data_IF_325689010546
#
_entry.id   IF_325689010546
#
_cell.length_a   1.000
_cell.length_b   1.000
_cell.length_c   1.000
_cell.angle_alpha   90.00
_cell.angle_beta   90.00
_cell.angle_gamma   90.00
#
_symmetry.space_group_name_H-M   'P 1'
#
loop_
_entity.id
_entity.type
_entity.pdbx_description
1 polymer ?
#
# COMPACT_ATOMS: atom_id res chain seq x y z
N UNK A 1 23.46 -9.31 -15.01
CA UNK A 1 21.85 -10.17 -15.68
C UNK A 1 21.73 -11.32 -14.99
N UNK A 2 22.70 -12.19 -14.43
CA UNK A 2 22.63 -13.46 -13.85
C UNK A 2 21.71 -13.42 -12.77
N UNK A 3 22.89 -12.78 -11.89
CA UNK A 3 22.21 -12.57 -10.44
C UNK A 3 20.88 -12.07 -10.38
N UNK A 4 20.27 -10.88 -10.97
CA UNK A 4 18.81 -10.35 -10.81
C UNK A 4 17.94 -11.80 -10.95
N UNK A 5 18.07 -12.33 -11.99
CA UNK A 5 17.18 -13.51 -12.42
C UNK A 5 17.24 -14.74 -11.33
N UNK A 6 18.43 -15.26 -10.62
CA UNK A 6 18.28 -15.90 -9.97
C UNK A 6 17.68 -15.33 -7.99
N UNK A 7 17.91 -13.86 -7.95
CA UNK A 7 16.98 -13.57 -7.02
C UNK A 7 15.51 -13.65 -6.89
N UNK A 8 14.91 -13.61 -7.91
CA UNK A 8 14.08 -13.16 -8.71
C UNK A 8 13.18 -14.71 -8.21
N UNK A 9 13.92 -15.63 -8.83
CA UNK A 9 13.11 -17.26 -8.62
C UNK A 9 13.24 -17.65 -7.05
N UNK A 10 13.95 -16.97 -6.28
CA UNK A 10 14.16 -17.64 -5.14
C UNK A 10 12.89 -16.34 -3.92
N UNK A 11 12.58 -15.52 -4.98
CA UNK A 11 11.50 -14.40 -4.08
C UNK A 11 10.16 -15.05 -4.56
N UNK A 12 10.38 -15.81 -5.58
CA UNK A 12 8.79 -16.33 -6.01
C UNK A 12 8.47 -17.46 -5.56
N UNK A 13 9.71 -18.72 -5.11
CA UNK A 13 9.60 -19.69 -4.52
C UNK A 13 9.41 -19.94 -3.10
N UNK A 14 9.80 -18.30 -2.58
CA UNK A 14 9.72 -18.26 -1.22
C UNK A 14 8.17 -17.99 -0.65
N UNK A 15 7.45 -17.21 -1.96
CA UNK A 15 6.20 -16.33 -1.42
C UNK A 15 5.55 -18.13 -1.71
N UNK A 16 5.60 -18.51 -2.64
CA UNK A 16 4.76 -19.69 -2.62
C UNK A 16 4.85 -20.91 -1.67
N UNK A 17 5.80 -20.79 -0.83
CA UNK A 17 6.02 -21.35 0.77
C UNK A 17 5.35 -20.89 1.58
N UNK A 18 5.27 -19.64 1.29
CA UNK A 18 4.81 -18.82 2.61
C UNK A 18 3.37 -19.29 2.41
N UNK A 19 2.69 -18.95 1.33
CA UNK A 19 1.22 -18.88 1.07
C UNK A 19 0.98 -20.23 1.77
N UNK A 20 1.57 -21.41 1.08
CA UNK A 20 1.48 -22.89 1.14
C UNK A 20 0.94 -23.12 2.86
N UNK A 21 2.13 -22.67 3.36
CA UNK A 21 1.96 -22.57 5.36
C UNK A 21 0.61 -21.85 5.46
N UNK A 22 0.68 -20.68 5.16
CA UNK A 22 -0.31 -19.98 5.33
C UNK A 22 -1.71 -20.22 5.11
N UNK A 23 -2.44 -20.91 4.11
CA UNK A 23 -3.36 -21.82 3.61
C UNK A 23 -3.55 -23.02 4.64
N UNK A 24 -2.67 -23.61 4.67
CA UNK A 24 -2.23 -25.12 5.69
C UNK A 24 -3.37 -24.40 7.03
N UNK A 25 -2.38 -23.17 7.72
CA UNK A 25 -2.99 -23.03 9.10
C UNK A 25 -4.58 -22.28 8.96
N UNK A 26 -4.49 -21.85 7.84
CA UNK A 26 -6.36 -21.20 7.65
C UNK A 26 -6.66 -22.50 7.74
N UNK A 27 -6.72 -23.32 6.97
CA UNK A 27 -7.35 -24.43 6.54
C UNK A 27 -7.48 -25.38 8.04
N UNK A 28 -6.31 -25.39 8.64
CA UNK A 28 -7.35 -26.85 10.32
C UNK A 28 -7.80 -25.73 11.07
N UNK A 29 -7.81 -24.18 10.85
CA UNK A 29 -8.80 -23.89 11.79
C UNK A 29 -10.15 -23.49 11.33
N UNK A 30 -10.67 -23.57 9.81
CA UNK A 30 -11.93 -23.76 9.48
C UNK A 30 -12.02 -25.28 9.45
N UNK A 31 -11.41 -26.45 9.37
CA UNK A 31 -11.47 -27.94 10.25
C UNK A 31 -12.19 -27.88 11.17
N UNK A 32 -11.62 -26.90 12.45
CA UNK A 32 -12.28 -27.00 13.58
C UNK A 32 -13.43 -26.46 14.00
N UNK A 33 -13.71 -25.56 13.35
CA UNK A 33 -15.08 -24.87 13.00
C UNK A 33 -16.02 -25.53 12.61
N UNK A 34 -15.77 -26.27 11.30
CA UNK A 34 -16.64 -26.94 10.72
C UNK A 34 -17.41 -28.33 11.32
N UNK A 35 -15.83 -28.81 12.13
CA UNK A 35 -15.95 -29.92 13.44
C UNK A 35 -17.14 -29.81 14.57
N UNK A 36 -16.99 -28.16 15.21
CA UNK A 36 -17.90 -27.59 16.22
C UNK A 36 -19.48 -27.52 15.42
N UNK A 37 -19.69 -27.23 13.94
CA UNK A 37 -21.05 -27.04 13.66
C UNK A 37 -21.41 -28.36 13.45
N UNK A 38 -20.83 -29.73 13.14
CA UNK A 38 -21.38 -31.02 12.72
C UNK A 38 -21.61 -31.47 14.21
N UNK A 39 -20.55 -31.32 15.34
CA UNK A 39 -20.90 -31.54 16.24
C UNK A 39 -22.37 -31.15 17.19
N UNK A 40 -22.63 -30.09 16.96
CA UNK A 40 -24.11 -28.94 17.00
C UNK A 40 -24.86 -30.01 16.43
N UNK A 41 -24.73 -30.16 15.02
CA UNK A 41 -25.77 -30.87 14.55
C UNK A 41 -26.42 -31.82 15.17
N UNK A 42 -25.27 -32.75 15.28
CA UNK A 42 -25.80 -33.59 15.60
C UNK A 42 -26.32 -34.31 17.01
N UNK A 43 -25.89 -33.41 17.70
CA UNK A 43 -26.41 -32.74 19.15
C UNK A 43 -28.21 -32.58 19.08
N UNK A 44 -28.27 -31.76 18.28
CA UNK A 44 -29.83 -30.93 18.02
C UNK A 44 -31.01 -32.10 17.08
N UNK A 45 -29.82 -32.56 16.61
CA UNK A 45 -30.76 -33.95 15.38
C UNK A 45 -30.72 -35.07 16.65
N UNK A 46 -29.97 -35.34 17.24
CA UNK A 46 -30.31 -36.55 18.54
C UNK A 46 -31.40 -36.30 19.66
N UNK A 47 -30.81 -35.50 19.75
CA UNK A 47 -32.54 -34.55 21.32
C UNK A 47 -33.72 -34.37 20.15
N UNK A 48 -33.87 -34.53 19.25
CA UNK A 48 -35.06 -34.44 18.51
C UNK A 48 -35.54 -35.82 17.88
N UNK A 49 -34.61 -36.71 18.51
CA UNK A 49 -34.76 -38.51 17.25
C UNK A 49 -34.39 -38.28 15.87
N UNK A 50 -34.29 -37.41 15.35
CA UNK A 50 -34.32 -37.22 13.56
C UNK A 50 -32.77 -37.75 13.25
N UNK A 51 -32.43 -38.33 13.82
CA UNK A 51 -30.87 -38.44 12.78
C UNK A 51 -31.04 -38.94 11.69
N UNK A 52 -31.85 -40.06 11.38
CA UNK A 52 -32.36 -40.53 10.06
C UNK A 52 -33.22 -40.15 9.62
N UNK A 53 -33.20 -38.53 9.42
CA UNK A 53 -34.44 -37.88 8.43
C UNK A 53 -33.06 -37.06 7.53
N UNK A 54 -33.71 -37.17 6.00
CA UNK A 54 -33.18 -35.93 4.89
C UNK A 54 -33.21 -35.04 5.66
N UNK A 55 -33.73 -34.41 6.45
CA UNK A 55 -33.29 -32.51 6.62
C UNK A 55 -31.62 -32.81 7.30
N UNK A 56 -31.64 -34.14 8.45
CA UNK A 56 -30.34 -33.95 8.94
C UNK A 56 -28.82 -34.23 7.76
N UNK A 57 -29.55 -35.17 6.86
CA UNK A 57 -28.04 -35.63 6.03
C UNK A 57 -28.18 -34.18 5.07
N UNK A 58 -29.02 -33.58 5.05
CA UNK A 58 -29.06 -31.93 4.48
C UNK A 58 -28.48 -31.20 4.99
N UNK A 59 -28.11 -31.15 6.14
CA UNK A 59 -27.50 -30.16 7.01
C UNK A 59 -26.14 -30.66 7.45
N UNK A 60 -25.89 -31.51 7.33
CA UNK A 60 -24.55 -32.33 7.24
C UNK A 60 -24.01 -31.75 6.13
N UNK A 61 -24.39 -32.28 4.89
CA UNK A 61 -23.94 -31.99 3.60
C UNK A 61 -23.68 -30.22 3.70
N UNK A 62 -24.44 -29.25 3.87
CA UNK A 62 -24.54 -27.86 3.86
C UNK A 62 -23.45 -27.53 4.26
N UNK A 63 -23.08 -27.91 6.02
CA UNK A 63 -22.17 -27.69 6.66
C UNK A 63 -20.73 -28.16 5.63
N UNK A 64 -20.56 -29.67 4.94
CA UNK A 64 -19.45 -29.77 4.22
C UNK A 64 -19.28 -28.60 3.32
N UNK A 65 -20.37 -28.51 2.48
CA UNK A 65 -20.59 -27.29 1.19
C UNK A 65 -19.74 -26.01 1.56
N UNK A 66 -19.82 -25.36 2.80
CA UNK A 66 -19.60 -23.87 3.58
C UNK A 66 -18.30 -24.39 4.16
N UNK A 67 -17.80 -25.30 4.56
CA UNK A 67 -16.16 -25.27 5.03
C UNK A 67 -15.61 -25.51 3.20
N UNK A 68 -16.09 -26.30 2.07
CA UNK A 68 -15.13 -25.99 1.11
C UNK A 68 -15.67 -24.82 0.50
N UNK A 69 -16.69 -23.96 0.75
CA UNK A 69 -16.67 -22.29 -0.15
C UNK A 69 -15.33 -21.63 1.09
N UNK A 70 -15.79 -22.25 2.62
CA UNK A 70 -14.34 -21.03 3.08
C UNK A 70 -12.84 -21.61 2.45
N UNK A 71 -12.69 -22.76 2.52
CA UNK A 71 -11.22 -23.04 2.53
C UNK A 71 -10.90 -22.18 0.96
N UNK A 72 -12.45 -22.41 0.25
CA UNK A 72 -11.56 -21.61 -1.27
C UNK A 72 -11.37 -19.83 -1.46
N UNK A 73 -12.73 -19.94 -0.46
CA UNK A 73 -12.46 -18.19 0.10
C UNK A 73 -11.19 -17.77 0.72
N UNK A 74 -10.65 -18.53 1.35
CA UNK A 74 -9.26 -18.15 1.97
C UNK A 74 -8.11 -18.39 1.32
N UNK A 75 -8.47 -19.27 0.38
CA UNK A 75 -6.81 -19.42 -0.78
C UNK A 75 -7.16 -18.30 -1.70
N UNK A 76 -8.21 -18.07 -1.95
CA UNK A 76 -8.34 -16.65 -2.76
C UNK A 76 -7.81 -15.23 -1.92
N UNK A 77 -8.00 -15.33 -0.84
CA UNK A 77 -7.56 -14.01 -0.29
C UNK A 77 -6.32 -13.91 -0.64
N UNK A 78 -5.34 -15.13 0.24
CA UNK A 78 -4.26 -15.49 0.46
C UNK A 78 -3.40 -15.30 -0.87
N UNK A 79 -3.65 -15.68 -2.28
CA UNK A 79 -3.17 -15.25 -3.39
C UNK A 79 -3.52 -14.01 -3.58
N UNK A 80 -4.72 -12.76 -3.48
CA UNK A 80 -4.74 -11.73 -3.61
C UNK A 80 -3.48 -10.90 -3.20
N UNK A 81 -2.92 -11.16 -1.77
CA UNK A 81 -2.42 -10.71 -0.91
C UNK A 81 -0.75 -10.97 -1.63
N UNK A 82 -0.98 -12.30 -1.96
CA UNK A 82 0.50 -12.46 -2.57
C UNK A 82 0.69 -11.96 -3.90
N UNK A 83 -0.12 -11.90 -4.84
CA UNK A 83 0.37 -11.08 -6.22
C UNK A 83 0.34 -9.32 -5.78
N UNK A 84 -0.18 -8.78 -4.88
CA UNK A 84 0.24 -7.29 -4.25
C UNK A 84 1.86 -7.32 -4.13
N UNK A 85 2.54 -8.51 -3.57
CA UNK A 85 4.29 -8.47 -3.64
C UNK A 85 4.44 -8.89 -4.38
N UNK A 86 4.14 -10.06 -5.24
CA UNK A 86 5.18 -10.95 -5.72
C UNK A 86 4.03 -10.87 -7.35
N UNK A 87 4.04 -10.17 -7.97
CA UNK A 87 3.20 -9.87 -9.25
C UNK A 87 3.40 -11.19 -10.55
N UNK A 88 4.37 -11.89 -10.39
CA UNK A 88 5.14 -12.90 -11.11
C UNK A 88 3.97 -14.27 -10.57
N UNK A 89 3.63 -14.24 -9.79
CA UNK A 89 2.91 -15.37 -9.86
C UNK A 89 1.12 -14.86 -10.25
N UNK A 90 0.92 -14.06 -10.98
CA UNK A 90 -0.30 -13.64 -11.86
C UNK A 90 -0.34 -13.99 -13.22
N UNK A 91 0.90 -15.15 -13.83
CA UNK A 91 0.68 -15.54 -14.97
C UNK A 91 -0.76 -16.91 -15.45
N UNK A 92 -1.18 -16.85 -16.69
CA UNK A 92 -1.87 -17.57 -16.70
C UNK A 92 -1.71 -19.65 -16.11
N UNK A 93 -0.71 -20.18 -15.99
CA UNK A 93 0.11 -21.10 -15.45
C UNK A 93 -0.40 -21.33 -14.14
N UNK A 94 0.07 -19.76 -13.39
CA UNK A 94 -0.37 -20.28 -11.88
C UNK A 94 -1.70 -19.96 -11.23
N UNK A 95 -2.26 -19.18 -12.29
CA UNK A 95 -4.11 -19.35 -12.32
C UNK A 95 -4.31 -20.68 -12.72
N UNK A 96 -3.95 -21.44 -13.38
CA UNK A 96 -4.82 -22.42 -13.66
C UNK A 96 -4.17 -23.72 -12.53
N UNK A 97 -3.04 -23.30 -11.95
CA UNK A 97 -2.66 -24.43 -11.02
C UNK A 97 -3.14 -23.92 -9.72
N UNK A 98 -3.96 -23.01 -9.54
CA UNK A 98 -4.86 -22.60 -8.53
C UNK A 98 -5.94 -23.19 -8.39
N UNK A 99 -6.93 -22.92 -10.07
CA UNK A 99 -7.75 -23.66 -10.28
C UNK A 99 -8.10 -25.19 -9.83
N UNK A 100 -6.98 -25.52 -10.45
CA UNK A 100 -6.85 -27.38 -10.09
C UNK A 100 -6.92 -27.91 -8.93
N UNK A 101 -5.97 -27.46 -7.97
CA UNK A 101 -5.81 -27.12 -6.62
C UNK A 101 -7.18 -26.75 -5.63
N UNK A 102 -8.14 -25.74 -5.85
CA UNK A 102 -9.64 -25.70 -5.84
C UNK A 102 -10.46 -26.42 -6.06
N UNK A 103 -10.24 -27.10 -7.23
CA UNK A 103 -11.33 -28.08 -7.72
C UNK A 103 -11.15 -29.56 -6.90
N UNK A 104 -9.87 -30.17 -6.37
CA UNK A 104 -9.65 -30.99 -5.62
C UNK A 104 -9.54 -30.86 -4.31
N UNK A 105 -9.79 -29.85 -4.11
CA UNK A 105 -10.08 -29.23 -2.35
C UNK A 105 -11.79 -29.65 -2.34
N UNK A 106 -12.92 -29.06 -3.91
CA UNK A 106 -14.19 -29.50 -3.55
C UNK A 106 -13.71 -30.51 -3.63
N UNK A 107 -13.77 -31.61 -4.50
CA UNK A 107 -13.77 -32.70 -4.79
C UNK A 107 -13.70 -33.72 -3.78
N UNK A 108 -12.14 -33.49 -2.61
CA UNK A 108 -12.66 -34.37 -1.42
C UNK A 108 -12.89 -33.74 -0.74
N UNK A 109 -13.35 -32.80 0.14
CA UNK A 109 -14.35 -32.11 0.77
C UNK A 109 -15.48 -33.09 0.69
N UNK A 110 -16.51 -33.28 -0.92
CA UNK A 110 -17.62 -33.72 -0.93
C UNK A 110 -17.99 -34.83 -1.16
N UNK A 111 -16.30 -35.95 -1.16
CA UNK A 111 -16.36 -37.18 -1.27
C UNK A 111 -16.01 -37.82 -0.15
N UNK A 112 -16.11 -36.87 1.08
CA UNK A 112 -16.26 -37.06 2.31
C UNK A 112 -17.39 -37.62 3.28
N UNK A 113 -18.44 -36.83 2.30
CA UNK A 113 -19.59 -36.63 2.88
C UNK A 113 -20.58 -37.85 3.17
N UNK A 114 -20.21 -38.87 2.65
CA UNK A 114 -21.03 -40.18 2.60
C UNK A 114 -20.72 -41.41 3.89
N UNK A 115 -19.23 -41.09 3.96
CA UNK A 115 -18.33 -41.59 4.91
C UNK A 115 -18.36 -41.15 6.16
N UNK A 116 -18.94 -39.62 6.59
CA UNK A 116 -19.06 -39.05 7.62
C UNK A 116 -20.73 -39.54 8.17
N UNK A 117 -21.31 -39.49 6.90
CA UNK A 117 -22.99 -39.30 7.57
C UNK A 117 -23.28 -41.08 7.82
N UNK A 118 -22.23 -41.85 7.51
CA UNK A 118 -21.95 -42.99 8.29
C UNK A 118 -21.60 -43.61 9.59
N UNK A 119 -20.22 -42.88 9.60
CA UNK A 119 -19.54 -42.96 10.50
C UNK A 119 -20.95 -42.34 11.90
N UNK A 120 -21.69 -41.21 11.78
CA UNK A 120 -22.92 -40.59 12.53
C UNK A 120 -23.75 -41.42 12.58
N UNK A 121 -24.23 -42.98 11.95
CA UNK A 121 -25.09 -43.35 12.24
C UNK A 121 -26.44 -43.23 11.31
N UNK A 122 -26.16 -42.94 10.21
CA UNK A 122 -27.01 -42.44 9.15
C UNK A 122 -26.72 -43.55 8.08
N UNK A 123 -28.16 -44.46 7.81
CA UNK A 123 -27.99 -45.75 6.75
C UNK A 123 -28.86 -45.52 5.89
N UNK A 124 -28.03 -44.52 5.17
CA UNK A 124 -28.75 -44.61 3.37
C UNK A 124 -27.42 -44.85 2.53
N UNK A 125 -28.04 -45.84 1.02
CA UNK A 125 -27.65 -46.32 0.24
C UNK A 125 -26.68 -45.17 -0.46
N UNK A 126 -25.22 -44.98 -0.20
CA UNK A 126 -24.46 -43.97 -0.68
C UNK A 126 -24.69 -43.36 -2.75
N UNK A 127 -25.70 -44.36 -3.67
CA UNK A 127 -25.79 -44.02 -4.47
C UNK A 127 -27.17 -42.92 -4.45
N UNK A 128 -27.73 -42.76 -3.41
CA UNK A 128 -29.07 -41.92 -3.44
C UNK A 128 -28.42 -40.71 -3.38
N UNK A 129 -27.24 -40.39 -3.24
CA UNK A 129 -26.89 -38.69 -2.42
C UNK A 129 -25.78 -37.96 -3.27
N UNK A 130 -25.34 -39.05 -4.38
CA UNK A 130 -24.45 -39.21 -4.93
C UNK A 130 -25.11 -37.71 -6.53
N UNK A 131 -26.17 -37.80 -7.10
CA UNK A 131 -26.65 -36.63 -7.83
C UNK A 131 -26.48 -35.51 -7.30
N UNK A 132 -27.02 -35.52 -5.99
CA UNK A 132 -26.72 -33.90 -5.15
C UNK A 132 -25.53 -33.45 -4.91
N UNK A 133 -24.81 -34.56 -4.74
CA UNK A 133 -23.53 -34.08 -4.33
C UNK A 133 -22.36 -33.89 -5.69
N UNK A 134 -22.63 -34.21 -7.09
CA UNK A 134 -22.35 -33.90 -8.11
C UNK A 134 -22.59 -32.53 -8.35
N UNK A 135 -23.94 -31.82 -8.42
CA UNK A 135 -24.40 -30.50 -8.20
C UNK A 135 -24.18 -29.28 -7.64
N UNK A 136 -23.56 -29.72 -6.31
CA UNK A 136 -22.95 -29.41 -5.26
C UNK A 136 -21.44 -28.78 -5.62
N UNK A 137 -21.26 -30.35 -6.23
CA UNK A 137 -19.52 -29.68 -7.09
C UNK A 137 -19.63 -28.88 -7.60
N UNK A 138 -20.27 -28.93 -9.03
CA UNK A 138 -20.52 -28.00 -10.30
C UNK A 138 -20.54 -26.34 -9.78
N UNK A 139 -21.47 -26.58 -8.56
CA UNK A 139 -21.98 -25.01 -7.97
C UNK A 139 -20.70 -24.25 -7.41
N UNK A 140 -19.81 -24.90 -6.59
CA UNK A 140 -18.63 -24.98 -5.65
C UNK A 140 -17.26 -24.79 -7.11
N UNK A 141 -17.45 -25.51 -7.50
CA UNK A 141 -16.62 -25.25 -8.74
C UNK A 141 -16.77 -23.89 -9.48
N UNK A 142 -18.10 -23.71 -10.35
CA UNK A 142 -18.27 -22.72 -11.04
C UNK A 142 -18.13 -21.21 -9.90
N UNK A 143 -18.29 -21.27 -8.76
CA UNK A 143 -17.84 -20.09 -7.73
C UNK A 143 -16.44 -20.17 -7.88
N UNK A 144 -15.25 -20.98 -7.70
CA UNK A 144 -14.25 -20.51 -7.76
C UNK A 144 -13.76 -20.34 -8.86
N UNK A 145 -14.22 -20.74 -10.05
CA UNK A 145 -13.78 -20.13 -11.50
C UNK A 145 -13.73 -18.73 -11.46
N UNK A 146 -15.51 -17.97 -10.65
CA UNK A 146 -15.57 -16.23 -10.94
C UNK A 146 -14.65 -15.46 -10.30
N UNK A 147 -13.90 -16.48 -8.83
CA UNK A 147 -13.50 -15.89 -7.85
C UNK A 147 -11.52 -15.62 -8.50
N UNK A 148 -11.25 -16.26 -9.48
CA UNK A 148 -10.14 -17.09 -10.15
C UNK A 148 -10.13 -15.56 -11.14
N UNK A 149 -11.43 -15.73 -12.01
CA UNK A 149 -10.98 -14.53 -13.15
C UNK A 149 -11.20 -13.30 -12.76
N UNK A 150 -12.21 -13.07 -11.71
CA UNK A 150 -11.97 -11.73 -10.60
C UNK A 150 -10.23 -11.35 -10.28
N UNK A 151 -10.11 -12.52 -9.48
CA UNK A 151 -8.46 -12.11 -9.40
C UNK A 151 -7.61 -12.20 -10.66
N UNK A 152 -7.76 -12.55 -11.86
CA UNK A 152 -6.84 -12.10 -13.00
C UNK A 152 -7.28 -10.46 -13.50
N UNK A 153 -8.62 -10.66 -13.61
CA UNK A 153 -9.47 -8.97 -13.79
C UNK A 153 -8.23 -7.93 -12.75
N UNK A 154 -8.05 -7.95 -11.45
CA UNK A 154 -7.63 -7.84 -10.26
C UNK A 154 -6.30 -7.40 -10.96
N UNK A 155 -5.50 -8.01 -11.04
CA UNK A 155 -4.56 -8.14 -11.48
C UNK A 155 -3.77 -7.07 -12.95
N UNK A 156 -4.53 -7.89 -13.61
CA UNK A 156 -4.51 -6.99 -15.07
C UNK A 156 -4.59 -5.69 -14.87
N UNK A 157 -5.46 -4.63 -13.98
CA UNK A 157 -5.85 -3.83 -13.96
C UNK A 157 -5.20 -3.23 -13.32
N UNK A 158 -4.33 -3.78 -12.26
CA UNK A 158 -3.01 -3.10 -11.48
C UNK A 158 -1.98 -3.43 -12.13
N UNK A 159 -1.54 -4.17 -13.22
CA UNK A 159 -0.55 -3.77 -13.87
C UNK A 159 -0.40 -2.44 -15.16
N UNK A 160 -1.99 -2.30 -15.87
CA UNK A 160 -2.08 -1.37 -16.65
C UNK A 160 -1.86 -0.22 -16.01
N UNK A 161 -2.34 -0.10 -15.33
CA UNK A 161 -2.38 1.18 -13.78
C UNK A 161 -1.02 1.64 -13.16
N UNK A 162 -0.20 0.65 -13.19
CA UNK A 162 0.86 0.78 -12.91
C UNK A 162 1.83 1.05 -14.03
N UNK A 163 2.06 0.29 -15.27
CA UNK A 163 2.24 0.76 -16.86
C UNK A 163 1.88 2.41 -17.08
N UNK A 164 0.29 2.58 -17.04
CA UNK A 164 0.38 4.33 -16.98
C UNK A 164 1.02 5.21 -15.87
N UNK A 165 1.41 4.81 -14.78
CA UNK A 165 2.05 5.57 -13.58
C UNK A 165 3.53 5.64 -14.39
N UNK A 166 3.78 4.72 -15.01
CA UNK A 166 5.18 4.59 -15.27
C UNK A 166 5.22 5.38 -16.50
N UNK A 167 4.78 5.54 -17.16
CA UNK A 167 4.67 6.29 -18.76
C UNK A 167 4.55 7.78 -18.72
N UNK A 168 3.66 8.30 -17.55
CA UNK A 168 3.29 9.44 -17.29
C UNK A 168 4.72 9.77 -16.36
N UNK A 169 5.32 8.97 -15.84
CA UNK A 169 6.48 9.34 -15.13
C UNK A 169 8.23 9.50 -15.97
N UNK A 170 7.65 8.56 -17.00
CA UNK A 170 8.79 8.67 -18.35
C UNK A 170 8.38 9.90 -19.03
N UNK A 171 7.36 10.50 -19.04
CA UNK A 171 6.69 11.57 -20.02
C UNK A 171 7.32 12.84 -19.43
N UNK A 172 7.30 12.88 -18.15
CA UNK A 172 7.30 14.01 -17.16
C UNK A 172 8.92 14.82 -18.03
N UNK A 173 9.03 15.99 -17.60
CA UNK A 173 9.96 16.96 -17.44
C UNK A 173 10.78 16.73 -16.12
N UNK A 174 12.13 15.71 -16.53
CA UNK A 174 12.70 15.64 -15.32
C UNK A 174 13.56 16.99 -14.87
N UNK A 175 13.46 18.29 -15.43
CA UNK A 175 13.78 19.00 -14.35
C UNK A 175 12.55 19.66 -13.29
N UNK A 176 11.60 19.73 -14.00
CA UNK A 176 10.27 20.13 -13.28
C UNK A 176 10.42 20.12 -11.96
N UNK A 177 10.48 20.85 -10.78
CA UNK A 177 10.30 20.45 -9.50
C UNK A 177 9.19 21.47 -8.73
N UNK A 178 8.23 21.27 -7.90
CA UNK A 178 7.60 21.48 -6.80
C UNK A 178 7.65 21.83 -5.72
N UNK A 179 8.24 23.38 -5.07
CA UNK A 179 8.28 23.57 -4.14
C UNK A 179 7.68 24.09 -2.80
N UNK A 180 6.97 23.13 -1.73
CA UNK A 180 6.40 23.65 -0.88
C UNK A 180 6.90 24.48 0.19
N UNK A 181 6.44 25.12 0.54
CA UNK A 181 7.36 26.51 1.29
C UNK A 181 6.29 27.18 1.68
N UNK A 182 6.89 28.00 3.73
CA UNK A 182 5.94 28.62 3.65
C UNK A 182 6.53 30.39 3.68
N UNK A 183 6.11 31.31 4.93
CA UNK A 183 7.05 32.61 4.50
C UNK A 183 8.19 33.05 4.86
N UNK A 184 9.18 31.98 5.03
CA UNK A 184 10.22 32.55 4.74
C UNK A 184 11.13 32.31 3.39
N UNK A 185 10.56 33.58 2.48
CA UNK A 185 11.34 34.25 1.44
C UNK A 185 12.65 33.76 1.18
N UNK A 186 13.83 33.88 2.15
CA UNK A 186 14.83 33.67 1.91
C UNK A 186 15.54 32.55 1.74
N UNK A 187 14.64 31.42 2.38
CA UNK A 187 14.79 30.27 2.48
C UNK A 187 14.07 29.31 1.21
N UNK A 188 13.24 29.98 0.67
CA UNK A 188 12.09 29.76 -0.17
C UNK A 188 13.81 30.12 -1.87
N UNK A 189 14.34 31.94 -1.80
CA UNK A 189 14.38 31.95 -3.02
C UNK A 189 16.18 30.97 -2.87
N UNK A 190 16.74 30.96 -1.77
CA UNK A 190 18.40 29.91 -1.05
C UNK A 190 17.86 28.89 -2.17
N UNK A 191 16.51 28.16 -2.21
CA UNK A 191 16.37 26.77 -2.08
C UNK A 191 16.01 26.96 -4.21
N UNK A 192 15.31 28.00 -4.58
CA UNK A 192 15.33 27.84 -5.94
C UNK A 192 16.57 28.12 -6.38
N UNK A 193 17.78 29.07 -5.54
CA UNK A 193 18.48 29.41 -6.27
C UNK A 193 19.58 28.13 -6.58
N UNK A 194 19.55 26.99 -5.27
CA UNK A 194 20.13 25.63 -5.67
C UNK A 194 19.87 25.53 -5.96
N UNK A 195 18.58 25.03 -6.73
CA UNK A 195 17.69 24.03 -7.77
C UNK A 195 18.09 24.18 -9.29
N UNK A 196 17.89 25.47 -9.23
CA UNK A 196 18.42 26.10 -10.57
C UNK A 196 20.01 25.75 -11.36
N UNK A 197 20.77 26.29 -9.87
CA UNK A 197 22.21 25.71 -10.12
C UNK A 197 22.91 24.57 -10.29
N UNK A 198 21.49 23.66 -9.87
CA UNK A 198 22.02 21.98 -9.99
C UNK A 198 21.42 21.30 -11.47
N UNK A 199 20.55 22.47 -12.04
CA UNK A 199 19.78 22.39 -13.23
C UNK A 199 18.45 21.86 -13.44
N UNK A 200 17.56 22.31 -12.33
CA UNK A 200 16.78 21.52 -12.20
C UNK A 200 15.42 23.32 -12.07
N UNK A 201 14.33 23.05 -12.48
CA UNK A 201 13.51 24.44 -12.82
C UNK A 201 12.68 24.22 -11.26
N UNK A 202 12.37 25.40 -10.26
CA UNK A 202 11.71 25.16 -9.61
C UNK A 202 10.43 25.98 -10.17
N UNK A 203 8.99 25.10 -10.42
CA UNK A 203 8.20 25.59 -10.86
C UNK A 203 7.59 26.79 -9.88
N UNK A 204 7.31 27.99 -10.91
CA UNK A 204 6.22 29.35 -10.48
C UNK A 204 5.03 28.73 -10.07
N UNK A 205 4.01 29.70 -8.92
CA UNK A 205 2.93 29.48 -8.79
C UNK A 205 2.04 29.77 -9.54
N UNK A 206 2.61 31.02 -10.60
CA UNK A 206 2.10 31.60 -11.57
C UNK A 206 2.08 30.58 -12.91
N UNK A 207 3.04 29.61 -13.03
CA UNK A 207 2.98 28.62 -14.08
C UNK A 207 1.81 27.54 -13.51
N UNK A 208 1.87 27.07 -12.30
CA UNK A 208 0.94 25.82 -11.46
C UNK A 208 -0.18 26.78 -12.34
N UNK A 209 -0.43 28.08 -11.90
CA UNK A 209 -1.96 28.46 -12.28
C UNK A 209 -1.99 28.41 -14.19
N UNK A 210 -1.53 28.42 -14.53
CA UNK A 210 -1.60 28.18 -16.29
C UNK A 210 -2.11 26.82 -16.64
N UNK A 211 -1.57 25.83 -16.06
CA UNK A 211 -1.37 24.43 -15.92
C UNK A 211 -3.55 24.18 -15.98
N UNK A 212 -3.99 24.96 -14.89
CA UNK A 212 -5.72 24.81 -14.62
C UNK A 212 -6.42 24.94 -15.71
N UNK A 213 -5.76 26.28 -17.00
CA UNK A 213 -6.66 26.96 -17.72
C UNK A 213 -7.46 27.56 -17.31
N UNK A 214 -7.73 27.96 -15.89
CA UNK A 214 -8.95 28.80 -15.50
C UNK A 214 -8.20 30.77 -14.98
N UNK A 215 -8.98 31.35 -15.20
CA UNK A 215 -8.33 32.27 -14.62
C UNK A 215 -8.47 33.09 -13.15
N UNK A 216 -9.36 31.58 -12.39
CA UNK A 216 -9.53 32.00 -10.92
C UNK A 216 -9.26 30.41 -10.35
N UNK A 217 -8.91 29.92 -10.60
CA UNK A 217 -8.98 27.85 -9.92
C UNK A 217 -8.52 27.84 -8.36
N UNK A 218 -9.84 26.90 -8.25
CA UNK A 218 -9.41 26.66 -6.49
C UNK A 218 -8.11 26.18 -6.42
N UNK A 219 -7.11 26.61 -5.27
CA UNK A 219 -5.99 26.57 -4.43
C UNK A 219 -5.65 24.57 -4.42
N UNK A 220 -6.58 24.34 -4.01
CA UNK A 220 -6.00 22.62 -4.05
C UNK A 220 -5.89 22.29 -5.65
N UNK A 221 -6.76 22.55 -6.94
CA UNK A 221 -6.88 22.60 -8.14
C UNK A 221 -5.44 22.68 -8.64
N UNK A 222 -5.09 24.03 -8.05
CA UNK A 222 -3.60 24.41 -9.01
C UNK A 222 -2.50 23.54 -8.35
N UNK A 223 -2.51 23.10 -7.29
CA UNK A 223 -1.49 22.07 -5.82
C UNK A 223 -1.62 21.10 -7.07
N UNK A 224 -2.79 20.80 -6.96
CA UNK A 224 -2.88 18.56 -7.69
C UNK A 224 -2.53 18.91 -9.14
N UNK A 225 -2.38 20.23 -10.30
CA UNK A 225 -2.09 19.68 -11.41
C UNK A 225 -0.31 20.29 -11.34
N UNK A 226 0.02 20.89 -10.32
CA UNK A 226 1.63 21.21 -9.88
C UNK A 226 2.35 19.73 -9.70
N UNK A 227 1.91 19.09 -8.51
CA UNK A 227 2.12 18.42 -8.36
C UNK A 227 2.08 16.88 -9.43
N UNK A 228 1.26 16.90 -10.27
CA UNK A 228 1.02 15.76 -11.05
C UNK A 228 1.95 16.24 -12.43
N UNK A 229 2.52 17.24 -12.57
CA UNK A 229 3.30 17.92 -13.77
C UNK A 229 4.98 18.18 -13.18
N UNK A 230 5.24 18.18 -12.10
CA UNK A 230 6.26 18.65 -11.46
C UNK A 230 7.54 16.88 -11.52
N UNK A 231 8.41 16.81 -11.93
CA UNK A 231 8.92 15.18 -11.45
C UNK A 231 9.50 15.19 -9.76
N UNK A 232 9.49 15.99 -8.97
CA UNK A 232 9.38 15.84 -7.66
C UNK A 232 9.29 17.07 -7.03
N UNK A 233 8.71 16.67 -5.83
CA UNK A 233 8.17 18.15 -4.85
C UNK A 233 9.05 17.92 -3.27
N UNK A 234 9.54 19.15 -3.44
CA UNK A 234 10.58 19.29 -2.11
C UNK A 234 9.58 20.48 -1.12
N UNK A 235 9.53 19.81 0.04
CA UNK A 235 8.55 20.67 1.13
C UNK A 235 9.64 21.15 1.84
N UNK A 236 10.00 21.85 2.00
CA UNK A 236 10.84 22.97 2.65
C UNK A 236 10.23 23.18 3.76
N UNK A 237 10.70 22.72 4.83
CA UNK A 237 10.18 23.13 6.61
C UNK A 237 10.74 24.11 7.16
N UNK A 238 10.43 25.12 7.37
CA UNK A 238 11.06 26.24 8.39
C UNK A 238 10.83 26.31 9.36
N UNK A 239 11.25 26.78 10.34
CA UNK A 239 10.13 27.63 11.55
C UNK A 239 9.13 29.09 11.88
N UNK A 240 8.50 28.96 10.81
CA UNK A 240 7.81 30.27 10.52
C UNK A 240 6.48 30.46 11.05
N UNK A 241 6.03 29.63 11.86
CA UNK A 241 5.06 29.80 13.16
C UNK A 241 5.48 29.37 14.49
N UNK A 242 5.05 30.00 15.49
CA UNK A 242 5.55 29.53 16.68
C UNK A 242 4.03 28.25 17.22
N UNK A 243 4.50 27.36 17.89
CA UNK A 243 3.72 26.58 18.62
C UNK A 243 3.89 25.56 19.81
N UNK A 244 3.24 25.57 20.89
CA UNK A 244 3.12 25.01 21.98
C UNK A 244 1.68 24.22 22.08
N UNK A 245 2.17 22.76 23.05
CA UNK A 245 0.91 22.20 23.63
C UNK A 245 0.37 23.27 24.54
N UNK A 246 -0.97 23.00 24.73
CA UNK A 246 -1.91 23.82 25.52
C UNK A 246 -1.96 22.98 26.99
N UNK A 247 -1.58 24.13 27.98
CA UNK A 247 -1.00 24.03 29.20
C UNK A 247 -1.50 22.73 30.07
N UNK A 248 -3.27 22.23 29.72
CA UNK A 248 -4.09 21.82 30.30
C UNK A 248 -3.74 19.99 29.72
N UNK A 249 -2.99 19.98 28.76
CA UNK A 249 -2.80 18.76 28.19
C UNK A 249 -1.17 18.43 28.32
N UNK A 250 -0.18 19.36 28.81
CA UNK A 250 0.86 18.88 29.09
C UNK A 250 1.23 17.93 30.15
N UNK A 251 1.63 17.01 29.71
CA UNK A 251 2.40 15.60 30.59
C UNK A 251 3.02 15.73 31.65
N UNK A 252 3.82 15.37 32.60
CA UNK A 252 4.93 15.22 33.29
C UNK A 252 6.39 14.54 32.49
N UNK A 253 5.71 13.67 31.73
CA UNK A 253 6.60 13.26 30.85
C UNK A 253 6.86 13.83 29.27
N UNK A 254 6.60 15.12 29.21
CA UNK A 254 6.38 15.50 27.77
C UNK A 254 8.08 15.87 27.44
N UNK A 255 8.06 16.11 26.64
CA UNK A 255 9.67 16.66 26.12
C UNK A 255 9.48 17.74 26.18
N UNK A 256 10.38 19.11 26.07
CA UNK A 256 10.87 20.47 26.52
C UNK A 256 10.05 21.01 24.93
N UNK A 257 9.99 20.38 24.20
CA UNK A 257 9.46 21.13 23.04
C UNK A 257 8.36 20.75 22.87
N UNK A 258 7.07 20.04 23.37
CA UNK A 258 5.99 20.11 23.85
C UNK A 258 5.64 20.93 24.90
N UNK A 259 6.84 21.81 25.90
CA UNK A 259 6.25 22.44 26.85
C UNK A 259 6.49 23.92 26.49
N UNK A 260 7.31 24.01 25.47
CA UNK A 260 7.70 25.45 25.32
C UNK A 260 7.26 25.77 23.49
N UNK A 261 7.30 27.29 23.82
CA UNK A 261 6.97 27.56 22.65
C UNK A 261 8.13 27.46 21.43
N UNK A 262 8.19 26.66 20.74
CA UNK A 262 8.73 26.15 19.28
C UNK A 262 8.68 26.53 18.12
N UNK A 263 9.30 26.91 16.82
CA UNK A 263 9.36 26.92 15.63
C UNK A 263 8.55 26.03 15.24
N UNK A 264 7.93 26.26 14.18
CA UNK A 264 7.00 25.36 14.03
C UNK A 264 6.38 25.45 11.92
N UNK A 265 6.70 24.61 11.05
CA UNK A 265 5.93 24.75 9.63
C UNK A 265 4.77 25.80 9.43
N UNK A 266 4.61 26.44 9.11
CA UNK A 266 2.79 26.86 8.66
C UNK A 266 2.29 25.49 8.58
N UNK A 267 0.30 25.29 8.82
CA UNK A 267 -0.21 24.51 8.90
C UNK A 267 -0.61 24.39 7.34
N UNK A 268 -0.54 25.30 6.37
CA UNK A 268 -0.69 24.78 5.07
C UNK A 268 0.44 24.23 4.37
N UNK A 269 1.95 24.29 4.99
CA UNK A 269 2.86 23.30 4.67
C UNK A 269 2.88 22.08 5.29
N UNK A 270 2.50 22.05 6.18
CA UNK A 270 1.85 20.54 6.78
C UNK A 270 0.69 20.12 5.60
N UNK A 271 -0.19 20.39 5.51
CA UNK A 271 -0.88 20.10 4.62
C UNK A 271 -0.62 19.75 3.18
N UNK A 272 -0.34 20.76 2.80
CA UNK A 272 0.01 20.21 1.15
C UNK A 272 1.31 18.93 0.94
N UNK A 273 2.14 18.86 1.64
CA UNK A 273 3.25 18.09 2.53
C UNK A 273 2.07 16.68 2.40
N UNK A 274 1.42 16.60 3.26
CA UNK A 274 0.59 15.49 3.38
C UNK A 274 -0.35 15.28 2.08
N UNK A 275 -0.89 15.72 1.28
CA UNK A 275 -1.39 16.12 0.07
C UNK A 275 -0.10 15.44 -0.85
N UNK A 276 0.68 15.74 -0.96
CA UNK A 276 2.05 15.30 -1.66
C UNK A 276 2.32 14.19 -1.31
N UNK A 277 2.60 13.58 0.02
CA UNK A 277 2.93 12.11 0.05
C UNK A 277 1.42 11.17 -0.13
N UNK A 278 0.42 11.91 0.14
CA UNK A 278 -0.46 11.04 -0.17
C UNK A 278 -0.58 10.59 -1.56
N UNK A 279 -0.45 11.56 -2.46
CA UNK A 279 -0.29 11.36 -4.05
C UNK A 279 1.02 10.67 -4.31
N UNK A 280 2.21 10.99 -3.91
CA UNK A 280 3.24 10.53 -4.70
C UNK A 280 4.35 10.97 -3.86
N UNK A 281 4.41 9.87 -2.84
CA UNK A 281 5.30 9.57 -1.88
C UNK A 281 6.87 9.15 -2.27
N UNK A 282 6.59 8.59 -3.62
CA UNK A 282 8.37 8.46 -3.57
C UNK A 282 9.44 9.20 -4.40
N UNK A 283 8.29 10.63 -4.61
CA UNK A 283 9.24 11.82 -5.10
C UNK A 283 8.86 12.68 -4.43
N UNK A 284 8.13 13.03 -2.90
CA UNK A 284 8.22 13.81 -2.30
C UNK A 284 9.54 13.63 -0.88
N UNK A 285 10.33 14.93 -1.18
CA UNK A 285 11.36 15.02 -0.09
C UNK A 285 11.08 16.10 0.59
N UNK A 286 11.33 15.71 1.96
CA UNK A 286 11.31 16.45 2.89
C UNK A 286 12.69 17.10 2.95
N UNK A 287 12.53 18.49 3.67
CA UNK A 287 14.05 19.10 3.53
C UNK A 287 13.60 20.42 4.78
N UNK A 288 14.55 20.23 6.11
CA UNK A 288 14.35 20.90 6.97
C UNK A 288 15.34 21.87 6.93
N UNK A 289 15.58 23.09 7.44
CA UNK A 289 15.74 24.23 7.56
C UNK A 289 15.66 24.76 8.90
N UNK A 290 16.78 24.71 9.84
CA UNK A 290 16.59 25.28 11.51
C UNK A 290 16.29 23.99 12.24
N UNK A 291 15.82 24.94 13.42
CA UNK A 291 14.83 23.68 14.13
C UNK A 291 13.58 24.04 14.33
N UNK A 292 13.06 23.28 13.87
CA UNK A 292 11.28 22.95 14.11
C UNK A 292 10.77 21.95 14.92
N UNK A 293 9.51 22.24 15.14
CA UNK A 293 8.78 20.83 16.40
C UNK A 293 8.54 19.97 15.68
N UNK A 294 9.19 18.81 16.24
CA UNK A 294 8.75 17.86 15.20
C UNK A 294 7.08 17.34 15.66
N UNK A 295 6.87 16.78 14.35
CA UNK A 295 5.45 15.88 14.47
C UNK A 295 5.40 14.53 13.86
N UNK A 296 4.70 13.98 14.60
CA UNK A 296 4.55 12.47 14.61
C UNK A 296 4.35 11.61 13.16
N UNK A 297 4.04 12.50 12.33
CA UNK A 297 3.32 12.03 10.88
C UNK A 297 4.66 11.76 10.02
N UNK A 298 5.84 12.62 10.94
CA UNK A 298 7.10 12.43 10.12
C UNK A 298 7.83 11.01 10.79
N UNK A 299 7.56 10.78 11.95
CA UNK A 299 8.31 9.59 12.43
C UNK A 299 8.42 8.44 11.81
N UNK A 300 9.05 8.28 11.03
CA UNK A 300 9.28 7.11 9.99
C UNK A 300 9.55 7.29 8.45
N UNK A 301 9.52 8.57 8.27
CA UNK A 301 10.38 9.13 6.88
C UNK A 301 11.94 9.63 7.33
N UNK A 302 12.62 9.76 6.12
CA UNK A 302 14.26 9.75 6.48
C UNK A 302 13.44 11.46 5.64
N UNK A 303 14.34 12.61 6.34
CA UNK A 303 14.30 13.68 6.40
C UNK A 303 15.91 14.21 6.27
N UNK A 304 15.52 15.22 5.10
CA UNK A 304 17.30 15.79 5.16
C UNK A 304 17.22 17.33 5.66
N UNK A 305 18.50 17.81 6.39
CA UNK A 305 18.31 18.71 7.22
C UNK A 305 19.38 19.47 6.01
N UNK A 306 19.00 21.14 5.19
CA UNK A 306 19.84 21.62 4.66
C UNK A 306 20.62 22.87 5.42
N UNK A 307 22.02 22.88 4.68
CA UNK A 307 22.57 24.23 5.39
C UNK A 307 23.44 24.72 4.39
N UNK A 308 24.48 25.39 4.36
CA UNK A 308 25.70 25.76 3.16
C UNK A 308 26.45 24.63 3.62
N UNK A 309 26.49 23.51 4.34
CA UNK A 309 27.57 22.96 4.09
C UNK A 309 27.53 22.11 2.57
N UNK A 310 28.31 21.74 1.98
CA UNK A 310 28.49 21.09 0.35
C UNK A 310 28.11 19.38 0.92
N UNK A 311 28.02 19.16 2.43
CA UNK A 311 27.67 17.49 2.35
C UNK A 311 26.16 17.40 2.27
N UNK A 312 25.62 18.75 3.05
CA UNK A 312 24.06 18.91 3.04
C UNK A 312 23.36 19.02 2.06
N UNK A 313 24.23 20.04 1.10
CA UNK A 313 23.72 20.00 -0.20
C UNK A 313 23.82 18.79 -1.65
N UNK A 314 24.88 18.34 -1.37
CA UNK A 314 25.15 17.11 -1.97
C UNK A 314 23.95 15.83 -1.74
N UNK A 315 23.48 16.16 -0.37
CA UNK A 315 22.35 14.71 0.25
C UNK A 315 21.20 15.44 -0.77
N UNK A 316 20.61 16.46 -0.70
CA UNK A 316 20.00 17.24 -1.44
C UNK A 316 19.85 16.67 -2.84
N UNK A 317 20.97 16.95 -3.79
CA UNK A 317 20.99 16.28 -5.18
C UNK A 317 20.85 15.01 -5.05
N UNK A 318 21.69 13.98 -4.40
CA UNK A 318 21.25 12.88 -4.36
C UNK A 318 20.13 12.21 -4.25
N UNK A 319 19.01 13.21 -3.58
CA UNK A 319 17.79 12.51 -3.21
C UNK A 319 16.88 13.09 -4.36
N UNK A 320 16.67 14.07 -4.89
CA UNK A 320 16.29 14.58 -6.07
C UNK A 320 16.78 14.04 -6.96
N UNK A 321 17.90 13.12 -7.62
CA UNK A 321 18.40 12.37 -8.29
C UNK A 321 17.91 10.99 -8.43
N UNK A 322 17.22 10.50 -6.98
CA UNK A 322 16.75 9.30 -6.85
C UNK A 322 15.15 9.30 -6.95
N UNK A 323 14.76 10.63 -7.16
CA UNK A 323 13.44 11.19 -7.08
C UNK A 323 13.17 11.18 -8.43
N UNK A 324 14.48 10.37 -9.75
CA UNK A 324 14.45 10.66 -11.12
C UNK A 324 14.55 12.30 -11.69
N UNK A 325 15.21 13.15 -10.94
CA UNK A 325 14.99 14.73 -11.73
C UNK A 325 16.76 14.48 -12.29
N UNK A 326 16.44 15.15 -13.51
CA UNK A 326 17.95 15.72 -14.24
C UNK A 326 19.13 16.34 -13.60
N UNK A 327 19.22 15.71 -11.99
CA UNK A 327 20.28 16.96 -11.81
C UNK A 327 21.86 16.56 -12.53
N UNK A 328 22.29 17.86 -12.52
CA UNK A 328 23.57 18.28 -13.45
C UNK A 328 24.39 18.87 -11.93
N UNK A 329 25.13 17.98 -11.80
CA UNK A 329 26.78 18.50 -10.51
C UNK A 329 27.73 18.08 -11.55
N UNK A 330 27.38 16.99 -12.01
CA UNK A 330 29.14 16.58 -12.68
C UNK A 330 29.85 17.70 -13.47
N UNK A 331 31.25 17.71 -13.46
CA UNK A 331 31.93 18.85 -13.35
C UNK A 331 31.75 20.39 -13.19
N UNK A 332 30.42 20.45 -12.42
CA UNK A 332 30.43 21.59 -11.79
C UNK A 332 31.03 21.99 -10.24
N UNK A 333 31.04 23.50 -10.24
CA UNK A 333 31.19 23.79 -8.52
C UNK A 333 30.27 25.27 -8.02
N UNK A 334 29.57 25.94 -8.91
CA UNK A 334 29.35 26.49 -8.68
C UNK A 334 27.87 26.29 -8.07
N UNK A 335 27.25 25.50 -7.98
CA UNK A 335 25.99 24.98 -7.15
C UNK A 335 26.46 24.70 -5.25
N UNK A 336 28.02 24.33 -5.04
CA UNK A 336 28.62 24.16 -3.90
C UNK A 336 28.23 25.74 -3.30
N UNK A 337 28.17 26.23 -3.80
CA UNK A 337 27.64 27.75 -2.91
C UNK A 337 26.60 28.60 -2.93
N UNK A 338 25.27 27.91 -4.48
CA UNK A 338 23.97 28.54 -4.66
C UNK A 338 23.15 28.63 -3.32
N UNK A 339 22.71 29.51 -3.33
CA UNK A 339 21.83 30.13 -2.44
C UNK A 339 22.27 29.88 -0.63
N UNK A 340 21.92 30.63 -0.28
CA UNK A 340 22.67 30.95 1.37
C UNK A 340 21.56 30.86 2.48
N UNK A 341 21.44 29.31 3.05
CA UNK A 341 20.61 28.39 3.62
C UNK A 341 20.52 29.53 5.29
N UNK A 342 22.15 29.32 5.35
CA UNK A 342 22.12 29.68 6.89
C UNK A 342 21.50 31.17 7.04
N UNK A 343 22.00 32.08 6.29
CA UNK A 343 21.34 33.50 6.42
C UNK A 343 19.57 33.29 6.38
N UNK A 344 18.95 31.89 6.18
CA UNK A 344 17.65 32.00 6.20
C UNK A 344 17.39 31.29 7.21
N UNK A 345 18.16 30.65 8.27
CA UNK A 345 17.48 29.79 9.85
C UNK A 345 18.01 30.89 10.96
N UNK A 346 16.82 32.01 10.49
CA UNK A 346 16.71 32.90 11.78
C UNK A 346 15.53 32.29 12.53
N UNK A 347 15.71 33.10 14.17
CA UNK A 347 14.49 32.40 14.93
C UNK A 347 13.29 33.24 13.65
N UNK A 348 11.60 32.77 14.17
CA UNK A 348 10.81 33.30 13.75
C UNK A 348 10.40 35.00 14.42
N UNK A 349 11.11 35.14 16.09
CA UNK A 349 11.04 36.47 16.45
C UNK A 349 12.07 37.43 16.31
N UNK A 350 13.09 36.93 15.69
CA UNK A 350 14.00 37.62 15.47
C UNK A 350 14.33 38.98 15.16
#
# INVERSE_FOLDING_TARGET
>A
MVSTNRSDAHRVTHARELEKLAWSKATEAINEESRRDEQQAVRAAAARGTLQSGQFAGRIAAIHQDRAKRILDKQMELRRATLQSVPELGSEEEFNRLRDSAYSTIDRVLASIPQHLSRLGFHVAVDALRPKSELDATTLKAHARREIEMLKCEHALQAVSKEESMVKMEARDKGKVWVVHGRNLIARDAMFTFLRAIGLEPMEWGEALALTGQGSPYTGEVLDHAFAAAQAVVVLITGDDVARLGTRYIEPHDSPEERESTPQARPNVIFEAGMAFGKYPERTILVLLGRTRPFSDVVGRNVLYISNELRRRQGLADRLRTAGCGVKTEHRTDWHTAGNFDAADEPPDA
#
